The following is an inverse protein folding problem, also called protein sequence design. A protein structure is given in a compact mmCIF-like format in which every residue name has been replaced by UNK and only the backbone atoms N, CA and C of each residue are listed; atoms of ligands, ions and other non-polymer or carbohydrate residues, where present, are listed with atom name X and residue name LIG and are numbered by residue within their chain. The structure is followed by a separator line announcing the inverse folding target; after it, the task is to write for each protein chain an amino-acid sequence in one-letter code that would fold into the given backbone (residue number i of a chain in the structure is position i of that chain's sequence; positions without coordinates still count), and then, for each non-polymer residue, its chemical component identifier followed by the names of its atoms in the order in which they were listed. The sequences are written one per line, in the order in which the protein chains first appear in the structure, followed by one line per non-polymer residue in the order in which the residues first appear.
data_IF_181281816626
#
_entry.id   IF_181281816626
#
_cell.length_a   1.000
_cell.length_b   1.000
_cell.length_c   1.000
_cell.angle_alpha   90.00
_cell.angle_beta   90.00
_cell.angle_gamma   90.00
#
_symmetry.space_group_name_H-M   'P 1'
#
loop_
_entity.id
_entity.type
_entity.pdbx_description
1 polymer ?
#
# COMPACT_ATOMS: atom_id res chain seq x y z
N UNK A 1 78.03 -11.68 7.16
CA UNK A 1 77.80 -12.24 5.35
C UNK A 1 77.82 -10.64 5.23
N UNK A 2 78.60 -10.38 3.91
CA UNK A 2 78.08 -9.73 3.11
C UNK A 2 76.72 -8.21 3.41
N UNK A 3 78.17 -6.72 3.88
CA UNK A 3 77.40 -5.78 3.16
C UNK A 3 77.53 -5.38 1.59
N UNK A 4 76.80 -4.35 1.21
CA UNK A 4 76.12 -2.90 1.52
C UNK A 4 75.09 -2.55 0.53
N UNK A 5 75.00 -0.91 0.51
CA UNK A 5 74.75 0.01 -1.26
C UNK A 5 73.48 0.48 -1.09
N UNK A 6 73.23 1.72 0.44
CA UNK A 6 73.44 2.97 -0.46
C UNK A 6 72.69 3.50 -1.78
N UNK A 7 72.08 4.71 -2.06
CA UNK A 7 72.17 5.45 -2.44
C UNK A 7 70.59 6.52 -2.04
N UNK A 8 70.88 7.95 -1.91
CA UNK A 8 69.79 8.54 -1.90
C UNK A 8 69.38 9.74 -3.05
N UNK A 9 68.14 10.09 -3.19
CA UNK A 9 67.97 11.50 -3.89
C UNK A 9 67.02 11.83 -2.88
N UNK A 10 66.45 13.15 -3.43
CA UNK A 10 65.73 14.15 -2.22
C UNK A 10 64.87 14.72 -3.41
N UNK A 11 64.11 15.64 -3.24
CA UNK A 11 63.23 16.68 -4.41
C UNK A 11 61.65 15.63 -4.89
N UNK A 12 60.67 15.99 -4.99
CA UNK A 12 60.23 17.46 -4.97
C UNK A 12 58.45 17.54 -4.76
N UNK A 13 58.03 18.59 -3.62
CA UNK A 13 56.25 18.77 -4.19
C UNK A 13 55.99 19.03 -5.30
N UNK A 14 54.80 18.23 -6.21
CA UNK A 14 53.73 18.83 -6.51
C UNK A 14 52.60 18.17 -6.25
N UNK A 15 52.13 19.25 -6.14
CA UNK A 15 49.77 18.62 -5.86
C UNK A 15 49.60 18.76 -7.33
N UNK A 16 49.43 17.57 -8.00
CA UNK A 16 48.14 17.55 -9.15
C UNK A 16 47.17 17.34 -8.36
N UNK A 17 46.27 18.28 -8.19
CA UNK A 17 44.80 17.89 -8.58
C UNK A 17 44.44 17.35 -9.60
N UNK A 18 44.13 16.37 -9.35
CA UNK A 18 43.58 15.59 -10.83
C UNK A 18 41.74 16.19 -10.88
N UNK A 19 41.89 17.11 -11.63
CA UNK A 19 40.20 17.17 -11.97
C UNK A 19 40.17 16.28 -12.53
N UNK A 20 38.53 15.38 -11.93
CA UNK A 20 37.78 14.66 -13.19
C UNK A 20 37.41 15.59 -14.07
N UNK A 21 38.19 14.80 -15.44
CA UNK A 21 37.50 15.38 -16.69
C UNK A 21 36.11 14.83 -16.86
N UNK A 22 35.23 15.96 -16.87
CA UNK A 22 33.71 15.48 -17.31
C UNK A 22 33.95 15.04 -18.63
N UNK A 23 33.59 13.93 -18.82
CA UNK A 23 33.78 13.18 -20.26
C UNK A 23 31.93 13.12 -20.38
N UNK A 24 32.33 14.24 -21.78
CA UNK A 24 31.17 14.45 -22.21
C UNK A 24 30.86 13.79 -23.69
N UNK A 25 30.12 12.33 -23.07
CA UNK A 25 29.70 11.36 -23.87
C UNK A 25 28.26 11.92 -24.04
N UNK A 26 28.41 12.45 -25.40
CA UNK A 26 27.20 12.62 -26.58
C UNK A 26 26.80 10.76 -26.64
N UNK A 27 26.38 10.13 -25.59
CA UNK A 27 25.89 8.47 -25.75
C UNK A 27 24.00 8.97 -26.72
N UNK A 28 24.48 8.51 -27.93
CA UNK A 28 23.02 8.96 -28.63
C UNK A 28 22.20 8.05 -28.29
N UNK A 29 22.56 6.86 -27.51
CA UNK A 29 21.48 6.07 -26.86
C UNK A 29 22.16 5.80 -25.16
N UNK A 30 21.53 6.21 -24.55
CA UNK A 30 21.72 6.41 -22.44
C UNK A 30 20.80 5.42 -22.93
N UNK A 31 21.92 4.11 -22.00
CA UNK A 31 21.37 2.70 -21.09
C UNK A 31 19.93 3.27 -20.85
N UNK A 32 18.94 2.46 -20.98
CA UNK A 32 17.55 2.89 -20.15
C UNK A 32 17.07 2.94 -18.65
N UNK A 33 17.47 3.79 -18.21
CA UNK A 33 17.34 3.83 -16.23
C UNK A 33 16.86 2.47 -16.08
N UNK A 34 17.09 2.01 -14.93
CA UNK A 34 16.80 1.00 -14.34
C UNK A 34 14.65 1.04 -13.73
N UNK A 35 13.86 0.87 -14.28
CA UNK A 35 12.43 1.13 -14.24
C UNK A 35 12.58 0.65 -12.36
N UNK A 36 11.92 2.04 -11.83
CA UNK A 36 11.82 1.42 -10.33
C UNK A 36 10.40 0.97 -10.65
N UNK A 37 10.24 -0.12 -9.62
CA UNK A 37 9.03 -1.19 -9.69
C UNK A 37 8.05 -0.25 -8.76
N UNK A 38 6.97 0.04 -9.58
CA UNK A 38 5.64 0.61 -9.42
C UNK A 38 4.63 -0.21 -8.33
N UNK A 39 4.75 -0.25 -7.19
CA UNK A 39 4.67 -0.69 -6.07
C UNK A 39 2.75 -0.73 -5.99
N UNK A 40 2.27 0.55 -6.86
CA UNK A 40 0.78 0.65 -6.77
C UNK A 40 0.30 -0.13 -7.81
N UNK A 41 0.76 -0.29 -9.12
CA UNK A 41 0.41 -1.11 -10.09
C UNK A 41 -0.44 -1.34 -9.73
N UNK A 42 -0.73 -2.61 -9.04
CA UNK A 42 -1.70 -4.10 -8.81
C UNK A 42 -3.13 -3.59 -8.25
N UNK A 43 -3.02 -2.28 -7.59
CA UNK A 43 -3.55 -2.04 -6.31
C UNK A 43 -5.03 -1.51 -7.13
N UNK A 44 -5.39 -0.96 -8.16
CA UNK A 44 -6.74 -0.59 -8.73
C UNK A 44 -6.94 -1.76 -9.78
N UNK A 45 -6.29 -2.69 -9.85
CA UNK A 45 -6.67 -3.79 -10.35
C UNK A 45 -7.08 -5.12 -9.95
N UNK A 46 -6.91 -5.34 -7.75
CA UNK A 46 -7.99 -5.65 -6.97
C UNK A 46 -9.06 -5.18 -7.05
N UNK A 47 -10.17 -5.98 -6.99
CA UNK A 47 -11.55 -5.94 -6.69
C UNK A 47 -11.93 -5.94 -5.31
N UNK A 48 -12.63 -4.65 -5.09
CA UNK A 48 -13.23 -4.60 -3.93
C UNK A 48 -14.37 -5.95 -3.32
N UNK A 49 -14.55 -6.17 -2.54
CA UNK A 49 -15.08 -7.67 -2.00
C UNK A 49 -16.89 -6.59 -2.06
N UNK A 50 -17.55 -7.40 -2.57
CA UNK A 50 -19.14 -7.04 -2.41
C UNK A 50 -19.67 -8.51 -2.54
N UNK A 51 -19.71 -8.86 -1.37
CA UNK A 51 -20.07 -10.41 -0.98
C UNK A 51 -21.92 -10.42 -0.52
N UNK A 52 -22.57 -11.83 -0.46
CA UNK A 52 -23.56 -11.77 -0.12
C UNK A 52 -23.04 -12.87 0.98
N UNK A 53 -23.90 -12.83 2.48
CA UNK A 53 -23.99 -13.76 3.35
C UNK A 53 -25.10 -14.02 4.06
N UNK A 54 -25.75 -15.39 3.21
CA UNK A 54 -27.33 -15.36 3.36
C UNK A 54 -27.97 -14.24 3.11
N UNK A 55 -28.73 -13.24 3.93
CA UNK A 55 -29.21 -12.34 3.87
C UNK A 55 -29.12 -10.93 3.70
N UNK A 56 -27.32 -11.02 4.14
CA UNK A 56 -26.71 -9.57 4.46
C UNK A 56 -25.66 -9.50 2.91
N UNK A 57 -25.25 -8.46 3.55
CA UNK A 57 -24.25 -8.14 2.41
C UNK A 57 -23.32 -7.04 2.86
N UNK A 58 -21.79 -7.38 2.26
CA UNK A 58 -20.69 -7.10 2.98
C UNK A 58 -19.78 -6.14 1.61
N UNK A 59 -19.34 -5.28 1.97
CA UNK A 59 -18.38 -4.16 0.95
C UNK A 59 -17.19 -4.25 1.79
N UNK A 60 -16.23 -4.06 0.89
CA UNK A 60 -14.70 -4.13 1.88
C UNK A 60 -13.66 -3.36 0.62
N UNK A 61 -13.42 -2.04 0.68
CA UNK A 61 -12.69 -1.85 -0.30
C UNK A 61 -11.39 -2.37 -0.57
N UNK A 62 -11.02 -1.40 -1.73
CA UNK A 62 -9.63 -2.18 -1.89
C UNK A 62 -8.88 -1.84 -1.86
N UNK A 63 -8.19 -0.40 -1.88
CA UNK A 63 -7.66 0.33 -1.41
C UNK A 63 -8.37 1.59 0.13
N UNK A 64 -7.16 2.25 0.90
CA UNK A 64 -7.30 3.14 1.54
C UNK A 64 -5.93 3.83 2.00
N UNK A 65 -5.98 4.94 2.66
CA UNK A 65 -5.25 5.98 2.42
C UNK A 65 -4.94 6.48 3.66
N UNK A 66 -4.66 5.93 4.95
CA UNK A 66 -4.03 6.25 6.22
C UNK A 66 -2.74 7.25 6.29
N UNK A 67 -3.62 8.30 6.46
CA UNK A 67 -2.61 9.47 6.40
C UNK A 67 -3.51 10.60 7.60
N UNK A 68 -4.06 10.50 8.34
CA UNK A 68 -4.90 11.29 9.16
C UNK A 68 -5.41 12.42 9.07
N UNK A 69 -6.26 12.41 7.89
CA UNK A 69 -7.07 13.33 7.04
C UNK A 69 -8.16 13.33 7.65
N UNK A 70 -9.38 12.31 8.06
CA UNK A 70 -10.02 11.98 8.33
C UNK A 70 -11.43 11.06 7.28
N UNK A 71 -9.97 11.15 5.96
CA UNK A 71 -10.92 10.40 4.85
C UNK A 71 -10.37 9.19 4.62
N UNK A 72 -10.99 8.34 4.55
CA UNK A 72 -10.52 6.32 4.12
C UNK A 72 -9.46 6.90 4.56
N UNK A 73 -9.01 6.65 5.84
CA UNK A 73 -7.72 6.59 6.58
C UNK A 73 -7.90 5.02 7.24
N UNK A 74 -9.21 4.55 7.31
CA UNK A 74 -9.34 3.25 7.88
C UNK A 74 -9.82 2.36 7.03
N UNK A 75 -9.13 1.09 6.91
CA UNK A 75 -9.69 -0.03 6.51
C UNK A 75 -11.13 -0.48 7.13
N UNK A 76 -11.96 -0.88 6.75
CA UNK A 76 -13.37 -1.13 7.59
C UNK A 76 -14.30 -2.30 6.51
N UNK A 77 -14.49 -2.97 7.38
CA UNK A 77 -15.14 -4.00 6.73
C UNK A 77 -17.14 -3.34 7.23
N UNK A 78 -17.47 -2.77 5.91
CA UNK A 78 -19.21 -2.43 5.85
C UNK A 78 -20.21 -3.38 5.45
N UNK A 79 -21.18 -3.13 5.92
CA UNK A 79 -22.42 -4.10 6.08
C UNK A 79 -23.62 -3.43 5.76
N UNK A 80 -24.69 -4.33 5.59
CA UNK A 80 -25.96 -4.15 5.67
C UNK A 80 -26.21 -4.39 7.76
N UNK A 81 -27.82 -4.37 8.10
CA UNK A 81 -28.38 -4.86 9.20
C UNK A 81 -28.66 -6.04 9.16
N UNK A 82 -28.32 -6.89 8.12
CA UNK A 82 -28.27 -8.60 8.31
C UNK A 82 -27.17 -9.28 8.39
N UNK A 83 -26.04 -8.65 8.58
CA UNK A 83 -24.72 -8.80 9.29
C UNK A 83 -24.64 -9.06 10.52
N UNK A 84 -24.56 -10.13 11.55
CA UNK A 84 -24.55 -10.04 12.39
C UNK A 84 -23.22 -9.65 13.33
N UNK A 85 -22.02 -10.72 13.26
CA UNK A 85 -20.63 -10.58 13.79
C UNK A 85 -19.81 -10.79 12.83
N UNK A 86 -18.62 -10.02 13.03
CA UNK A 86 -17.30 -10.49 11.98
C UNK A 86 -16.59 -11.76 13.46
N UNK A 87 -16.65 -12.89 12.95
CA UNK A 87 -16.08 -13.60 13.77
C UNK A 87 -14.23 -13.73 14.26
N UNK A 88 -13.94 -13.41 12.82
CA UNK A 88 -12.58 -13.45 12.79
C UNK A 88 -12.35 -12.69 11.11
N UNK A 89 -11.21 -11.59 11.91
CA UNK A 89 -10.87 -10.78 10.35
C UNK A 89 -9.06 -10.75 10.40
N UNK A 90 -8.00 -11.15 9.48
CA UNK A 90 -7.15 -11.71 9.67
C UNK A 90 -6.40 -10.74 8.30
N UNK A 91 -5.84 -9.72 8.31
CA UNK A 91 -4.59 -8.82 6.94
C UNK A 91 -3.23 -9.37 7.32
N UNK A 92 -2.91 -9.55 6.41
CA UNK A 92 -1.59 -10.45 5.91
C UNK A 92 -0.27 -9.50 4.71
N UNK A 93 0.81 -9.45 5.11
CA UNK A 93 1.47 -8.87 4.30
C UNK A 93 1.79 -10.01 3.25
N UNK A 94 2.67 -8.91 1.98
CA UNK A 94 3.18 -10.37 1.18
C UNK A 94 3.97 -11.58 1.33
N UNK A 95 4.63 -11.97 2.55
CA UNK A 95 5.56 -12.76 2.97
C UNK A 95 4.46 -13.86 3.68
N UNK A 96 3.19 -13.45 3.76
CA UNK A 96 1.86 -14.18 4.39
C UNK A 96 2.06 -13.81 6.09
N UNK A 97 2.65 -12.64 7.21
CA UNK A 97 2.89 -12.45 8.16
C UNK A 97 1.43 -11.97 8.50
N UNK A 98 0.68 -12.19 9.60
CA UNK A 98 -0.10 -11.33 9.93
C UNK A 98 0.62 -9.80 9.98
N UNK A 99 -0.54 -8.73 9.83
CA UNK A 99 -0.12 -7.74 10.17
C UNK A 99 -1.38 -6.94 11.05
N UNK A 100 -2.61 -7.35 10.47
CA UNK A 100 -3.59 -6.79 11.85
C UNK A 100 -4.81 -8.24 11.83
N UNK A 101 -5.53 -8.41 13.17
CA UNK A 101 -6.35 -9.13 13.25
C UNK A 101 -7.26 -8.78 14.12
N UNK A 102 -8.31 -9.10 14.20
CA UNK A 102 -9.12 -8.94 14.85
C UNK A 102 -10.44 -10.32 15.08
N UNK A 103 -10.88 -10.03 16.31
CA UNK A 103 -12.19 -11.41 16.75
C UNK A 103 -13.38 -10.86 17.54
N UNK A 104 -14.59 -11.09 16.92
CA UNK A 104 -16.19 -11.22 17.49
C UNK A 104 -16.12 -9.84 18.17
N UNK A 105 -16.50 -8.62 16.51
CA UNK A 105 -16.65 -7.32 16.66
C UNK A 105 -18.11 -7.61 15.75
N UNK A 106 -18.82 -6.68 16.03
CA UNK A 106 -19.96 -5.50 14.64
C UNK A 106 -19.20 -4.73 13.94
N UNK A 107 -19.82 -5.16 12.48
CA UNK A 107 -19.60 -4.53 11.31
C UNK A 107 -19.91 -2.68 11.55
N UNK A 108 -19.10 -2.02 10.59
CA UNK A 108 -19.90 -0.63 10.39
C UNK A 108 -19.22 0.16 11.62
N UNK A 109 -18.23 -0.06 12.62
CA UNK A 109 -17.32 -0.01 13.50
C UNK A 109 -15.93 0.96 13.26
N UNK A 110 -15.82 2.24 13.47
CA UNK A 110 -13.82 2.20 13.58
C UNK A 110 -13.07 1.79 14.57
N UNK A 111 -13.89 1.52 15.96
CA UNK A 111 -12.96 1.19 16.74
C UNK A 111 -12.32 -0.31 16.17
N UNK A 112 -12.64 -1.13 15.26
CA UNK A 112 -12.39 -2.21 14.69
C UNK A 112 -11.94 -2.39 13.50
N UNK A 113 -11.46 -0.92 12.60
CA UNK A 113 -10.98 -1.37 11.86
C UNK A 113 -10.04 -1.14 11.72
N UNK A 114 -8.97 -1.64 10.57
CA UNK A 114 -7.51 -1.47 10.35
C UNK A 114 -6.83 0.24 10.21
N UNK A 115 -5.73 0.67 10.52
CA UNK A 115 -5.97 2.06 10.95
C UNK A 115 -3.84 1.82 10.85
N UNK A 116 -3.71 1.61 10.34
CA UNK A 116 -1.83 1.07 10.29
C UNK A 116 -1.12 2.23 10.57
N UNK A 117 0.17 2.78 11.16
CA UNK A 117 1.03 3.93 10.92
C UNK A 117 2.48 2.60 9.92
N UNK A 118 2.90 4.01 8.99
CA UNK A 118 3.35 3.47 7.97
C UNK A 118 4.64 2.44 8.41
N UNK A 119 5.27 2.30 9.79
CA UNK A 119 6.45 1.32 10.50
C UNK A 119 5.76 0.28 10.20
N UNK A 120 4.42 0.29 10.65
CA UNK A 120 3.90 -1.01 10.41
C UNK A 120 3.37 -1.81 9.58
N UNK A 121 2.66 -0.96 8.70
CA UNK A 121 2.31 -1.50 6.95
C UNK A 121 2.81 -0.38 5.97
N UNK A 122 3.83 -0.33 5.46
CA UNK A 122 4.43 0.50 4.15
C UNK A 122 3.12 0.10 3.29
N UNK A 123 3.68 0.96 2.26
CA UNK A 123 2.61 1.34 0.97
C UNK A 123 3.11 0.11 0.38
N UNK A 124 1.60 -0.98 0.07
CA UNK A 124 1.68 -1.10 -0.88
C UNK A 124 0.46 -2.60 -0.68
N UNK A 125 0.69 -3.61 -1.35
CA UNK A 125 -0.59 -4.71 -1.55
C UNK A 125 -0.72 -5.82 -0.26
N UNK A 126 -1.85 -5.70 0.31
CA UNK A 126 -2.02 -6.54 1.32
C UNK A 126 -3.13 -7.51 1.08
N UNK A 127 -2.73 -9.27 1.82
CA UNK A 127 -4.39 -9.65 1.51
C UNK A 127 -5.10 -9.88 2.66
N UNK A 128 -6.14 -10.15 2.94
CA UNK A 128 -6.89 -10.33 3.80
C UNK A 128 -7.91 -11.58 3.75
N UNK A 129 -8.68 -12.10 4.95
CA UNK A 129 -9.52 -13.32 5.00
C UNK A 129 -10.48 -12.88 6.21
N UNK A 130 -11.74 -12.59 6.17
CA UNK A 130 -12.81 -12.54 7.23
C UNK A 130 -13.95 -13.25 7.42
N UNK A 131 -13.95 -13.92 8.54
CA UNK A 131 -15.30 -15.04 8.39
C UNK A 131 -16.34 -14.24 9.19
N UNK A 132 -17.25 -14.35 8.69
CA UNK A 132 -18.39 -13.41 8.46
C UNK A 132 -19.96 -13.62 8.73
N UNK A 133 -20.84 -13.86 10.01
CA UNK A 133 -22.09 -14.43 10.09
C UNK A 133 -22.89 -13.40 9.83
N UNK A 134 -24.00 -13.90 9.28
CA UNK A 134 -25.44 -13.14 8.57
C UNK A 134 -25.89 -13.55 10.31
N UNK A 135 -27.40 -12.66 10.40
CA UNK A 135 -28.24 -12.67 11.30
C UNK A 135 -29.02 -13.92 11.51
N UNK A 136 -28.75 -15.39 10.38
CA UNK A 136 -29.69 -16.19 10.89
C UNK A 136 -28.74 -17.38 10.78
N UNK A 137 -27.54 -17.01 11.10
CA UNK A 137 -26.35 -17.65 11.75
C UNK A 137 -25.58 -18.56 10.74
N UNK A 138 -25.73 -18.45 9.60
CA UNK A 138 -25.13 -18.63 8.42
C UNK A 138 -23.05 -17.80 8.56
N UNK A 139 -22.43 -18.85 8.40
CA UNK A 139 -21.17 -18.23 8.30
C UNK A 139 -20.68 -18.18 7.17
N UNK A 140 -19.68 -17.33 6.54
CA UNK A 140 -18.97 -17.38 5.06
C UNK A 140 -18.03 -16.54 5.62
N UNK A 141 -16.42 -17.12 4.72
CA UNK A 141 -15.45 -16.65 4.68
C UNK A 141 -15.48 -15.92 3.60
N UNK A 142 -14.92 -15.00 3.22
CA UNK A 142 -14.66 -14.04 2.53
C UNK A 142 -12.99 -14.00 2.57
N UNK A 143 -12.45 -13.39 1.50
CA UNK A 143 -11.15 -13.18 1.03
C UNK A 143 -10.78 -12.32 -0.25
N UNK A 144 -9.75 -11.21 0.23
CA UNK A 144 -9.50 -10.52 -0.83
C UNK A 144 -8.07 -9.74 -0.67
N UNK A 145 -7.80 -8.29 -1.36
CA UNK A 145 -6.60 -7.52 -1.12
C UNK A 145 -6.91 -6.23 -1.24
N UNK A 146 -6.18 -5.39 -0.25
CA UNK A 146 -6.20 -4.34 0.06
C UNK A 146 -4.79 -3.25 -0.13
N UNK A 147 -4.71 -2.61 -1.11
CA UNK A 147 -3.77 -1.51 -1.00
C UNK A 147 -3.91 -0.32 0.09
N UNK A 148 -2.59 -0.32 0.55
CA UNK A 148 -2.32 0.89 1.55
C UNK A 148 -1.52 1.64 0.83
N UNK A 149 -2.51 2.96 0.44
CA UNK A 149 -1.91 3.96 -0.15
C UNK A 149 -1.24 4.93 0.37
N UNK A 150 0.29 4.95 0.38
CA UNK A 150 0.68 6.23 1.21
C UNK A 150 0.88 7.30 -0.19
N UNK A 151 -0.16 8.25 0.39
CA UNK A 151 0.06 9.94 -0.11
C UNK A 151 1.04 10.24 -1.33
N UNK A 152 1.62 10.47 -2.05
CA UNK A 152 2.78 10.89 -2.64
C UNK A 152 2.11 12.44 -3.33
N UNK A 153 3.32 13.28 -3.41
CA UNK A 153 3.21 14.29 -4.38
C UNK A 153 3.75 13.91 -5.69
N UNK A 154 2.96 14.91 -6.67
CA UNK A 154 3.37 15.16 -7.95
C UNK A 154 5.35 14.77 -8.74
N UNK A 155 5.83 15.04 -7.62
CA UNK A 155 7.54 14.94 -7.58
C UNK A 155 7.58 13.36 -7.60
N UNK A 156 7.24 12.55 -6.83
CA UNK A 156 7.04 11.05 -6.72
C UNK A 156 7.53 10.24 -7.74
N UNK A 157 8.49 9.41 -7.30
CA UNK A 157 8.39 8.16 -9.21
C UNK A 157 7.28 7.09 -8.97
N UNK A 158 6.56 7.08 -8.01
CA UNK A 158 5.73 5.86 -7.71
C UNK A 158 4.04 7.15 -7.21
N UNK A 159 3.33 6.81 -8.76
CA UNK A 159 1.73 7.48 -8.29
C UNK A 159 0.78 5.84 -8.76
N UNK A 160 -0.10 6.17 -8.14
CA UNK A 160 -1.32 5.19 -8.15
C UNK A 160 -1.73 5.50 -10.14
N UNK A 161 -1.95 4.17 -10.43
CA UNK A 161 -2.41 4.12 -12.06
C UNK A 161 -4.12 4.63 -12.28
N UNK A 162 -5.00 4.54 -12.68
CA UNK A 162 -6.22 4.22 -12.60
C UNK A 162 -7.12 4.13 -11.86
N UNK A 163 -6.78 5.44 -10.86
CA UNK A 163 -7.53 5.82 -9.49
C UNK A 163 -9.33 6.05 -9.99
N UNK A 164 -9.57 5.45 -11.26
CA UNK A 164 -11.28 5.65 -11.11
C UNK A 164 -11.62 4.54 -11.35
N UNK A 165 -10.25 3.07 -11.06
CA UNK A 165 -11.19 1.64 -10.92
C UNK A 165 -10.81 1.12 -9.40
N UNK A 166 -10.17 1.85 -8.64
CA UNK A 166 -9.94 1.67 -7.43
C UNK A 166 -11.20 2.35 -6.29
N UNK A 167 -11.78 1.28 -5.43
CA UNK A 167 -13.04 1.64 -4.47
C UNK A 167 -12.65 1.97 -2.94
N UNK A 168 -13.01 3.41 -2.75
CA UNK A 168 -12.83 3.43 -1.62
C UNK A 168 -13.77 3.24 -0.05
N UNK A 169 -13.32 3.31 1.30
CA UNK A 169 -14.72 3.20 1.59
C UNK A 169 -15.93 3.83 1.80
N UNK A 170 -15.16 5.60 1.64
CA UNK A 170 -16.41 6.54 1.85
C UNK A 170 -17.51 6.14 0.74
N UNK A 171 -16.85 5.28 0.13
CA UNK A 171 -17.72 5.03 -1.33
C UNK A 171 -19.08 4.15 -1.49
N UNK A 172 -19.17 3.63 0.19
CA UNK A 172 -20.66 2.40 0.29
C UNK A 172 -21.66 2.96 0.43
N UNK A 173 -22.75 2.15 -0.29
CA UNK A 173 -23.71 2.35 -0.33
C UNK A 173 -24.71 2.30 1.02
N UNK A 174 -23.87 2.32 2.17
CA UNK A 174 -24.82 2.30 3.29
C UNK A 174 -25.50 0.62 3.49
N UNK A 175 -25.63 -0.38 2.61
CA UNK A 175 -26.56 -1.82 2.42
C UNK A 175 -25.51 -2.82 2.18
N UNK A 176 -23.97 -2.67 2.44
CA UNK A 176 -23.00 -3.63 2.28
C UNK A 176 -22.50 -3.33 0.25
N UNK A 177 -22.45 -2.20 -0.21
CA UNK A 177 -22.16 -2.18 -1.27
C UNK A 177 -21.22 -1.32 -2.38
N UNK A 178 -20.93 -1.22 -2.84
CA UNK A 178 -20.21 0.20 -3.94
C UNK A 178 -21.29 0.89 -4.03
N UNK A 179 -20.81 2.24 -3.87
CA UNK A 179 -21.74 3.44 -5.07
C UNK A 179 -20.85 4.15 -5.42
N UNK A 180 -20.93 3.71 -7.01
CA UNK A 180 -19.84 4.67 -8.38
C UNK A 180 -20.18 5.99 -8.21
N UNK A 181 -21.34 6.65 -8.04
CA UNK A 181 -21.80 8.03 -7.91
C UNK A 181 -20.96 8.99 -6.40
N UNK A 182 -21.00 7.78 -5.76
CA UNK A 182 -19.92 8.65 -4.14
C UNK A 182 -18.65 9.02 -4.60
N UNK A 183 -18.48 10.38 -4.27
CA UNK A 183 -16.95 10.73 -4.33
C UNK A 183 -15.96 10.44 -3.92
N UNK A 184 -14.59 10.41 -4.14
CA UNK A 184 -13.64 9.77 -3.49
C UNK A 184 -13.43 10.38 -2.14
N UNK A 185 -13.60 11.48 -2.43
CA UNK A 185 -13.38 13.03 -1.08
C UNK A 185 -11.88 13.11 -0.71
N UNK A 186 -10.93 12.12 -1.27
CA UNK A 186 -9.69 12.45 -0.85
C UNK A 186 -9.34 13.63 -2.25
N UNK A 187 -7.79 14.07 -1.27
CA UNK A 187 -7.71 15.77 -2.20
C UNK A 187 -6.75 15.27 -3.04
N UNK A 188 -6.80 16.00 -4.16
CA UNK A 188 -5.81 15.88 -5.55
C UNK A 188 -4.22 15.77 -5.08
N UNK A 189 -3.76 16.86 -3.93
CA UNK A 189 -2.94 16.59 -3.72
C UNK A 189 -2.22 15.19 -2.83
N UNK A 190 -3.19 14.40 -2.73
CA UNK A 190 -2.61 12.97 -2.65
C UNK A 190 -2.21 11.88 -3.43
N UNK A 191 -2.80 12.57 -4.67
CA UNK A 191 -2.45 11.58 -6.02
C UNK A 191 -1.67 11.98 -6.93
#
# INVERSE_FOLDING_TARGET
MKTPHSIAALFLLTLFAWACKDDGTNNPNPEPEPEVPNIYKACCGAQAVEEAIGQGHVYIPNIFTPNSDGINDILLINADDKIAEIEEWVVKDTAGNTVFEYYSFFPNRFEYGWLPDESEAPGGLYTYEARIKDTAGLLKTVSGSVCVYRCKTATDSILMENIARCQFGVQHDGAGGYDPNSALLEPDSCF
#
